data_IF_315487601874
#
_entry.id   IF_315487601874
#
_cell.length_a   1.000
_cell.length_b   1.000
_cell.length_c   1.000
_cell.angle_alpha   90.00
_cell.angle_beta   90.00
_cell.angle_gamma   90.00
#
_symmetry.space_group_name_H-M   'P 1'
#
loop_
_entity.id
_entity.type
_entity.pdbx_description
1 polymer ?
#
# COMPACT_ATOMS: atom_id res chain seq x y z
N UNK A 1 11.94 2.88 -26.44
CA UNK A 1 11.52 1.48 -25.60
C UNK A 1 11.62 0.30 -26.86
N UNK A 2 12.42 -0.69 -26.31
CA UNK A 2 12.44 -2.01 -26.89
C UNK A 2 11.14 -3.26 -26.63
N UNK A 3 10.85 -3.72 -27.94
CA UNK A 3 9.45 -5.17 -27.83
C UNK A 3 9.72 -5.71 -26.19
N UNK A 4 10.65 -6.09 -25.70
CA UNK A 4 10.29 -6.46 -24.58
C UNK A 4 9.79 -5.27 -23.45
N UNK A 5 9.63 -4.35 -23.54
CA UNK A 5 9.21 -3.28 -22.62
C UNK A 5 7.55 -3.79 -22.59
N UNK A 6 7.42 -3.66 -23.76
CA UNK A 6 5.80 -3.92 -24.43
C UNK A 6 5.37 -4.97 -24.00
N UNK A 7 6.00 -6.02 -24.58
CA UNK A 7 5.53 -7.40 -24.29
C UNK A 7 5.31 -7.48 -22.26
N UNK A 8 6.34 -6.81 -21.96
CA UNK A 8 6.47 -7.04 -20.02
C UNK A 8 5.19 -5.72 -19.58
N UNK A 9 4.48 -4.94 -20.25
CA UNK A 9 3.22 -4.18 -20.41
C UNK A 9 2.23 -5.18 -20.62
N UNK A 10 2.06 -5.82 -21.24
CA UNK A 10 1.10 -6.57 -21.83
C UNK A 10 0.51 -7.41 -21.15
N UNK A 11 1.83 -8.19 -20.71
CA UNK A 11 1.64 -9.11 -19.64
C UNK A 11 0.93 -8.44 -18.21
N UNK A 12 1.41 -7.55 -17.83
CA UNK A 12 1.02 -6.86 -16.31
C UNK A 12 -0.33 -6.64 -16.16
N UNK A 13 -0.35 -5.53 -17.49
CA UNK A 13 -2.29 -5.37 -17.63
C UNK A 13 -3.01 -6.06 -17.89
N UNK A 14 -2.80 -7.46 -18.55
CA UNK A 14 -3.43 -8.49 -18.72
C UNK A 14 -3.62 -9.64 -17.60
N UNK A 15 -2.67 -9.76 -16.68
CA UNK A 15 -2.66 -10.18 -14.95
C UNK A 15 -3.67 -9.06 -14.09
N UNK A 16 -3.33 -7.92 -14.50
CA UNK A 16 -3.97 -7.22 -13.06
C UNK A 16 -5.38 -7.25 -13.76
N UNK A 17 -6.28 -6.87 -15.05
CA UNK A 17 -7.28 -6.84 -15.05
C UNK A 17 -7.98 -7.89 -15.26
N UNK A 18 -7.36 -9.19 -15.26
CA UNK A 18 -7.60 -10.33 -14.71
C UNK A 18 -8.11 -10.67 -13.12
N UNK A 19 -7.34 -9.93 -12.54
CA UNK A 19 -7.52 -9.36 -10.85
C UNK A 19 -8.59 -8.70 -10.66
N UNK A 20 -8.69 -7.69 -11.74
CA UNK A 20 -9.93 -6.93 -11.49
C UNK A 20 -11.38 -7.36 -11.70
N UNK A 21 -11.56 -8.30 -13.13
CA UNK A 21 -12.62 -8.38 -13.65
C UNK A 21 -12.92 -9.98 -12.41
N UNK A 22 -12.00 -10.45 -11.95
CA UNK A 22 -12.27 -12.05 -10.31
C UNK A 22 -12.70 -10.99 -9.20
N UNK A 23 -12.94 -10.35 -8.99
CA UNK A 23 -13.06 -9.19 -8.04
C UNK A 23 -14.38 -8.83 -8.38
N UNK A 24 -14.68 -7.98 -9.54
CA UNK A 24 -16.17 -7.35 -10.04
C UNK A 24 -16.82 -8.91 -10.05
N UNK A 25 -16.75 -9.80 -10.07
CA UNK A 25 -17.30 -11.28 -10.48
C UNK A 25 -18.11 -11.36 -9.11
N UNK A 26 -16.79 -11.32 -7.89
CA UNK A 26 -16.74 -11.83 -6.62
C UNK A 26 -17.69 -10.92 -5.79
N UNK A 27 -17.93 -9.89 -6.00
CA UNK A 27 -18.42 -8.62 -5.85
C UNK A 27 -19.84 -8.12 -5.96
N UNK A 28 -19.66 -8.11 -7.06
CA UNK A 28 -20.88 -7.05 -8.03
C UNK A 28 -21.75 -7.98 -8.40
N UNK A 29 -21.27 -8.73 -9.12
CA UNK A 29 -22.77 -9.70 -9.49
C UNK A 29 -23.55 -10.55 -8.66
N UNK A 30 -22.98 -10.95 -7.31
CA UNK A 30 -23.84 -11.65 -6.59
C UNK A 30 -24.68 -10.83 -5.29
N UNK A 31 -24.20 -9.55 -5.70
CA UNK A 31 -24.74 -8.70 -4.67
C UNK A 31 -26.16 -8.15 -5.01
N UNK A 32 -27.48 -8.29 -4.41
CA UNK A 32 -28.46 -7.87 -4.32
C UNK A 32 -28.59 -6.55 -5.26
N UNK A 33 -27.94 -6.01 -6.09
CA UNK A 33 -28.43 -4.85 -6.33
C UNK A 33 -29.43 -5.21 -7.89
N UNK A 34 -29.92 -3.50 -8.11
CA UNK A 34 -30.37 -3.37 -8.96
C UNK A 34 -30.04 -3.13 -10.40
N UNK A 35 -29.68 -3.43 -11.72
CA UNK A 35 -29.34 -2.94 -12.82
C UNK A 35 -28.19 -1.79 -12.41
N UNK A 36 -28.80 -0.67 -12.40
CA UNK A 36 -28.18 0.47 -12.40
C UNK A 36 -27.12 0.81 -11.02
N UNK A 37 -27.52 0.47 -10.29
CA UNK A 37 -26.00 0.44 -9.03
C UNK A 37 -25.08 -0.68 -9.46
N UNK A 38 -25.44 -2.01 -10.15
CA UNK A 38 -24.34 -2.82 -10.65
C UNK A 38 -23.55 -2.08 -11.79
N UNK A 39 -24.06 -0.95 -12.68
CA UNK A 39 -23.36 -0.39 -13.35
C UNK A 39 -22.59 0.49 -12.64
N UNK A 40 -23.12 1.30 -11.95
CA UNK A 40 -22.46 2.36 -10.91
C UNK A 40 -20.71 1.41 -10.27
N UNK A 41 -21.22 0.29 -9.93
CA UNK A 41 -20.41 -0.48 -8.95
C UNK A 41 -19.25 -0.85 -10.23
N UNK A 42 -19.06 -1.21 -11.57
CA UNK A 42 -18.12 -1.63 -12.41
C UNK A 42 -17.63 -0.30 -12.80
N UNK A 43 -18.30 0.73 -12.72
CA UNK A 43 -17.78 1.92 -13.35
C UNK A 43 -16.84 2.69 -12.03
N UNK A 44 -17.24 2.77 -10.85
CA UNK A 44 -16.02 3.05 -9.27
C UNK A 44 -15.24 1.87 -9.47
N UNK A 45 -15.11 0.48 -9.63
CA UNK A 45 -14.22 -0.33 -9.78
C UNK A 45 -13.37 0.14 -11.04
N UNK A 46 -13.53 0.26 -12.37
CA UNK A 46 -12.84 0.77 -13.24
C UNK A 46 -12.03 1.91 -12.84
N UNK A 47 -12.64 2.94 -12.51
CA UNK A 47 -12.08 4.14 -12.08
C UNK A 47 -10.94 3.74 -10.98
N UNK A 48 -11.12 2.74 -10.17
CA UNK A 48 -10.18 2.64 -8.73
C UNK A 48 -9.31 1.85 -9.61
N UNK A 49 -9.10 1.03 -10.69
CA UNK A 49 -8.13 0.55 -11.56
C UNK A 49 -7.38 1.15 -11.86
N UNK A 50 -7.91 2.45 -13.53
CA UNK A 50 -7.60 3.06 -14.01
C UNK A 50 -6.79 4.19 -13.55
N UNK A 51 -7.34 5.04 -12.45
CA UNK A 51 -6.37 6.10 -12.10
C UNK A 51 -4.94 5.65 -11.74
N UNK A 52 -4.13 4.36 -10.49
CA UNK A 52 -3.00 4.17 -10.21
C UNK A 52 -2.40 3.71 -11.56
N UNK A 53 -2.68 3.30 -12.98
CA UNK A 53 -2.45 2.92 -14.23
C UNK A 53 -2.38 4.64 -14.54
N UNK A 54 -3.13 5.08 -14.31
CA UNK A 54 -2.67 6.30 -15.56
C UNK A 54 -1.82 7.34 -14.36
N UNK A 55 -1.86 7.46 -13.73
CA UNK A 55 -0.97 8.04 -12.57
C UNK A 55 0.52 7.67 -12.31
N UNK A 56 0.98 6.25 -12.71
CA UNK A 56 2.07 5.53 -12.76
C UNK A 56 2.76 6.29 -14.12
N UNK A 57 1.81 6.36 -15.36
CA UNK A 57 2.36 6.98 -16.80
C UNK A 57 2.47 8.51 -16.98
N UNK A 58 1.17 9.04 -16.17
CA UNK A 58 1.96 10.60 -15.67
C UNK A 58 3.37 10.55 -14.97
N UNK A 59 3.65 10.37 -14.05
CA UNK A 59 5.05 10.47 -13.58
C UNK A 59 5.85 9.88 -14.07
N UNK A 60 5.78 8.55 -14.87
CA UNK A 60 6.92 8.25 -15.63
C UNK A 60 7.25 9.45 -17.01
N UNK A 61 6.27 9.55 -17.65
CA UNK A 61 6.34 9.78 -18.93
C UNK A 61 5.92 11.71 -19.04
N UNK A 62 5.15 11.94 -18.10
CA UNK A 62 4.80 13.59 -18.88
C UNK A 62 5.68 14.31 -17.28
N UNK A 63 6.25 13.40 -16.42
CA UNK A 63 7.15 13.98 -15.43
C UNK A 63 5.72 15.30 -14.41
N UNK A 64 4.77 14.44 -14.56
CA UNK A 64 3.61 15.41 -14.10
C UNK A 64 2.68 15.43 -12.79
N UNK A 65 3.33 15.86 -11.46
CA UNK A 65 3.07 15.58 -10.28
C UNK A 65 1.89 15.88 -10.07
N UNK A 66 0.69 15.20 -9.08
CA UNK A 66 -0.56 15.35 -9.43
C UNK A 66 -0.69 15.00 -7.97
N UNK A 67 -0.70 15.45 -6.72
CA UNK A 67 -0.65 15.03 -5.22
C UNK A 67 -1.90 14.19 -5.04
N UNK A 68 -2.77 15.14 -5.23
CA UNK A 68 -4.00 14.47 -4.48
C UNK A 68 -4.56 13.23 -5.96
N UNK A 69 -4.51 12.92 -6.85
CA UNK A 69 -5.02 12.23 -7.77
C UNK A 69 -3.74 10.95 -7.88
N UNK A 70 -2.45 11.00 -7.76
CA UNK A 70 -1.79 9.95 -6.74
C UNK A 70 -1.95 9.50 -5.67
N UNK A 71 -2.48 10.07 -4.87
CA UNK A 71 -3.44 9.79 -3.63
C UNK A 71 -4.00 9.17 -3.64
N UNK A 72 -5.32 9.00 -4.45
CA UNK A 72 -6.29 8.42 -4.64
C UNK A 72 -5.64 6.93 -5.72
N UNK A 73 -5.09 7.18 -6.59
CA UNK A 73 -4.41 6.02 -6.99
C UNK A 73 -3.81 5.01 -6.39
N UNK A 74 -3.20 5.76 -5.36
CA UNK A 74 -2.10 4.58 -4.44
C UNK A 74 -3.03 3.95 -3.67
N UNK A 75 -4.29 5.04 -3.11
CA UNK A 75 -5.15 4.22 -2.12
C UNK A 75 -6.40 3.44 -2.80
N UNK A 76 -6.54 3.71 -3.77
CA UNK A 76 -7.62 2.61 -4.60
C UNK A 76 -6.49 1.35 -4.79
N UNK A 77 -5.42 1.15 -5.27
CA UNK A 77 -4.34 0.26 -4.91
C UNK A 77 -4.52 -0.38 -4.05
N UNK A 78 -4.17 -0.08 -2.80
CA UNK A 78 -3.96 -0.58 -1.46
C UNK A 78 -5.31 -1.36 -0.94
N UNK A 79 -6.22 0.00 -1.37
CA UNK A 79 -7.83 -1.29 -1.11
C UNK A 79 -8.03 -2.54 -1.51
N UNK A 80 -7.77 -2.08 -3.39
CA UNK A 80 -8.44 -3.08 -4.29
C UNK A 80 -7.09 -4.43 -3.94
N UNK A 81 -5.97 -4.19 -3.33
CA UNK A 81 -5.09 -5.36 -2.70
C UNK A 81 -5.69 -6.06 -1.83
N UNK A 82 -5.87 -5.68 -0.80
CA UNK A 82 -6.24 -6.29 0.12
C UNK A 82 -8.17 -6.85 -0.03
N UNK A 83 -8.51 -6.22 -0.89
CA UNK A 83 -9.72 -6.82 -1.53
C UNK A 83 -9.69 -8.32 -2.42
N UNK A 84 -8.75 -8.02 -2.90
CA UNK A 84 -8.03 -9.15 -3.81
C UNK A 84 -7.34 -10.89 -3.11
N UNK A 85 -6.54 -10.10 -2.39
CA UNK A 85 -6.57 -10.93 -1.49
C UNK A 85 -6.81 -11.85 -0.34
N UNK A 86 -8.40 -11.25 0.61
CA UNK A 86 -9.22 -11.57 0.96
C UNK A 86 -9.99 -12.73 0.44
N UNK A 87 -10.45 -12.12 -1.24
CA UNK A 87 -11.48 -13.19 -1.96
C UNK A 87 -10.72 -14.34 -2.30
N UNK A 88 -9.53 -14.36 -2.91
CA UNK A 88 -8.42 -15.62 -3.16
C UNK A 88 -8.67 -16.55 -1.65
N UNK A 89 -8.14 -15.58 -0.60
CA UNK A 89 -8.13 -16.78 0.81
C UNK A 89 -9.24 -17.31 1.01
N UNK A 90 -10.56 -16.51 0.92
CA UNK A 90 -11.96 -17.13 1.27
C UNK A 90 -11.99 -18.03 -0.40
N UNK A 91 -12.05 -17.70 -1.56
CA UNK A 91 -12.03 -18.64 -2.34
C UNK A 91 -11.21 -20.01 -2.28
N UNK A 92 -9.88 -20.06 -1.67
CA UNK A 92 -9.10 -21.01 -1.56
C UNK A 92 -9.83 -22.09 -0.10
N UNK A 93 -10.44 -21.60 0.77
CA UNK A 93 -10.75 -21.84 1.85
C UNK A 93 -12.44 -22.66 1.44
N UNK A 94 -13.01 -21.74 0.14
CA UNK A 94 -14.28 -22.82 -0.30
C UNK A 94 -13.94 -24.01 -1.12
N UNK A 95 -12.44 -24.10 -2.03
CA UNK A 95 -12.46 -24.86 -2.73
C UNK A 95 -11.54 -26.05 -2.05
N UNK A 96 -10.99 -25.95 -0.65
CA UNK A 96 -10.35 -26.91 0.21
C UNK A 96 -11.68 -27.17 1.31
N UNK A 97 -12.77 -26.73 1.40
CA UNK A 97 -13.75 -27.25 2.26
C UNK A 97 -14.72 -28.06 0.99
N UNK A 98 -14.78 -27.87 0.01
CA UNK A 98 -15.70 -28.63 -1.24
C UNK A 98 -14.14 -30.29 -1.49
N UNK A 99 -13.06 -29.69 -1.74
CA UNK A 99 -11.99 -30.81 -1.81
C UNK A 99 -12.48 -32.33 -0.53
N UNK A 100 -12.75 -31.83 0.59
CA UNK A 100 -12.70 -31.99 2.19
C UNK A 100 -14.27 -33.00 1.78
N UNK A 101 -15.42 -32.04 1.34
CA UNK A 101 -16.44 -32.68 1.76
C UNK A 101 -16.58 -34.08 0.39
N UNK A 102 -16.16 -33.50 -0.76
CA UNK A 102 -15.87 -34.71 -1.59
C UNK A 102 -14.99 -36.28 -1.37
N UNK A 103 -13.89 -35.88 -1.00
CA UNK A 103 -13.38 -36.84 -0.02
C UNK A 103 -14.35 -37.69 1.06
N UNK A 104 -15.06 -36.82 2.01
CA UNK A 104 -15.78 -37.43 2.69
C UNK A 104 -17.23 -38.33 2.64
N UNK A 105 -17.13 -37.77 1.26
CA UNK A 105 -18.50 -38.62 0.67
C UNK A 105 -18.02 -39.63 0.03
N UNK A 106 -16.99 -40.23 -0.33
CA UNK A 106 -16.46 -41.60 -0.32
C UNK A 106 -16.46 -42.58 0.54
N UNK A 107 -16.36 -41.80 1.99
CA UNK A 107 -17.19 -42.59 3.28
C UNK A 107 -18.26 -42.39 4.11
N UNK A 108 -18.92 -41.58 3.69
CA UNK A 108 -19.92 -41.45 4.49
C UNK A 108 -21.17 -40.94 2.91
N UNK A 109 -22.75 -41.83 2.90
CA UNK A 109 -23.27 -41.57 1.80
C UNK A 109 -23.95 -40.68 2.52
N UNK A 110 -23.76 -39.40 3.39
CA UNK A 110 -25.16 -38.85 3.79
C UNK A 110 -25.04 -37.42 2.43
N UNK A 111 -25.66 -37.05 1.92
CA UNK A 111 -26.38 -35.66 0.95
C UNK A 111 -26.03 -34.43 1.86
N UNK A 112 -25.03 -33.70 1.56
CA UNK A 112 -24.77 -32.58 1.78
C UNK A 112 -26.15 -31.35 1.00
N UNK A 113 -27.15 -31.20 1.45
CA UNK A 113 -28.06 -30.41 1.16
C UNK A 113 -27.95 -29.04 2.18
N UNK A 114 -27.28 -28.26 1.14
CA UNK A 114 -27.02 -26.70 1.47
C UNK A 114 -28.03 -25.80 1.11
N UNK A 115 -28.89 -25.17 2.36
CA UNK A 115 -29.40 -24.46 1.93
C UNK A 115 -29.38 -22.90 0.91
N UNK A 116 -29.78 -22.55 0.00
CA UNK A 116 -29.87 -21.66 -1.18
C UNK A 116 -29.77 -20.43 -0.30
N UNK A 117 -30.68 -20.52 0.64
CA UNK A 117 -30.60 -18.88 1.47
C UNK A 117 -29.60 -19.07 2.46
N UNK A 118 -29.07 -20.11 3.19
CA UNK A 118 -28.04 -19.74 4.04
C UNK A 118 -26.77 -19.00 3.18
N UNK A 119 -26.78 -20.44 2.22
CA UNK A 119 -25.24 -19.76 1.16
C UNK A 119 -25.63 -18.41 0.88
N UNK A 120 -26.79 -18.15 0.64
CA UNK A 120 -26.55 -16.44 -0.40
C UNK A 120 -26.21 -15.86 0.86
N UNK A 121 -26.93 -15.54 1.99
CA UNK A 121 -26.65 -14.85 3.13
C UNK A 121 -24.99 -14.98 3.53
N UNK A 122 -24.31 -16.23 3.52
CA UNK A 122 -22.81 -16.17 3.99
C UNK A 122 -22.18 -15.32 2.80
N UNK A 123 -22.60 -15.70 1.35
CA UNK A 123 -22.41 -14.45 0.46
C UNK A 123 -22.21 -13.49 0.49
N UNK A 124 -22.98 -12.77 1.13
CA UNK A 124 -23.25 -11.43 0.94
C UNK A 124 -22.73 -10.80 2.35
N UNK A 125 -22.64 -11.52 3.27
CA UNK A 125 -22.03 -11.17 4.80
C UNK A 125 -20.87 -11.25 4.80
N UNK A 126 -20.18 -12.24 3.76
CA UNK A 126 -18.87 -12.37 3.55
C UNK A 126 -18.44 -11.34 2.64
N UNK A 127 -18.85 -11.04 1.87
CA UNK A 127 -18.61 -9.72 0.25
C UNK A 127 -19.03 -8.40 1.31
N UNK A 128 -19.46 -7.91 2.10
CA UNK A 128 -19.70 -6.63 3.03
C UNK A 128 -18.50 -6.99 4.57
N UNK A 129 -18.06 -7.92 5.06
CA UNK A 129 -17.04 -8.33 5.34
C UNK A 129 -15.54 -7.92 5.05
N UNK A 130 -15.42 -8.71 3.69
CA UNK A 130 -14.59 -8.01 3.01
C UNK A 130 -14.03 -6.67 2.45
N UNK A 131 -15.12 -6.28 1.99
CA UNK A 131 -15.14 -4.52 1.88
C UNK A 131 -15.24 -3.78 2.97
N UNK A 132 -15.68 -4.37 4.51
CA UNK A 132 -15.37 -3.63 5.52
C UNK A 132 -14.07 -3.44 6.12
N UNK A 133 -13.24 -5.00 6.04
CA UNK A 133 -11.92 -5.19 6.52
C UNK A 133 -11.17 -4.38 5.77
N UNK A 134 -11.23 -4.83 4.68
CA UNK A 134 -10.13 -4.20 4.02
C UNK A 134 -10.47 -2.70 3.42
N UNK A 135 -11.36 -1.68 3.76
CA UNK A 135 -11.45 -0.58 4.18
C UNK A 135 -10.86 -0.31 5.20
N UNK A 136 -10.78 -0.64 6.64
CA UNK A 136 -10.64 -0.59 7.38
C UNK A 136 -8.59 -0.37 7.25
N UNK A 137 -8.75 -1.39 7.11
CA UNK A 137 -7.06 -1.85 6.69
C UNK A 137 -5.96 -1.11 5.93
N UNK A 138 -7.29 -0.40 5.23
CA UNK A 138 -6.96 0.72 3.93
C UNK A 138 -6.30 2.22 4.95
N UNK A 139 -7.64 2.32 5.75
CA UNK A 139 -7.63 3.65 6.42
C UNK A 139 -6.82 3.87 7.72
N UNK A 140 -5.89 2.56 7.90
CA UNK A 140 -5.25 2.22 8.74
C UNK A 140 -3.51 2.41 8.05
N UNK A 141 -3.92 1.86 7.36
CA UNK A 141 -2.49 1.57 6.39
C UNK A 141 -1.97 3.59 5.97
N UNK A 142 -3.37 4.55 5.94
CA UNK A 142 -3.38 5.72 5.12
C UNK A 142 -2.55 6.39 6.55
N UNK A 143 -3.09 5.95 7.96
CA UNK A 143 -3.28 6.44 8.92
C UNK A 143 -1.08 6.28 9.20
N UNK A 144 -0.71 5.29 9.28
CA UNK A 144 0.35 4.55 9.97
C UNK A 144 1.42 5.35 8.65
N UNK A 145 0.74 5.96 7.43
CA UNK A 145 1.70 6.38 6.59
C UNK A 145 1.68 7.59 6.74
N UNK A 146 0.80 8.40 7.19
CA UNK A 146 1.40 9.88 7.59
C UNK A 146 1.36 10.23 8.77
N UNK A 147 1.61 8.71 9.65
CA UNK A 147 2.07 8.95 11.40
C UNK A 147 3.71 10.44 11.53
N UNK A 148 4.17 10.25 12.30
CA UNK A 148 5.20 10.91 12.79
C UNK A 148 6.17 9.99 12.55
N UNK A 149 7.64 10.08 11.85
CA UNK A 149 8.77 8.91 12.29
C UNK A 149 8.58 8.75 13.65
N UNK A 150 8.78 7.36 14.14
CA UNK A 150 9.03 6.80 15.28
C UNK A 150 10.64 7.04 15.75
N UNK A 151 10.98 7.30 16.68
CA UNK A 151 12.78 7.56 17.08
C UNK A 151 13.01 6.10 17.83
N UNK A 152 13.79 4.95 17.36
CA UNK A 152 14.47 3.88 18.11
C UNK A 152 15.51 4.65 18.37
N UNK A 153 15.24 4.97 19.57
CA UNK A 153 17.27 4.91 20.33
C UNK A 153 17.49 3.22 20.58
N UNK A 154 18.96 3.46 20.10
CA UNK A 154 19.75 2.12 20.04
C UNK A 154 20.90 2.23 20.66
N UNK A 155 21.27 1.56 22.04
CA UNK A 155 22.58 2.35 22.65
C UNK A 155 23.49 1.51 22.18
N UNK A 156 25.02 1.69 21.13
CA UNK A 156 25.72 1.01 20.76
C UNK A 156 26.95 1.04 22.08
N UNK A 157 27.16 -0.72 22.74
CA UNK A 157 28.05 -0.19 23.40
C UNK A 157 29.43 -0.87 22.20
N UNK A 158 30.46 0.23 22.34
CA UNK A 158 31.65 -0.19 22.03
C UNK A 158 32.85 -0.36 22.97
N UNK A 159 33.43 -1.49 22.69
CA UNK A 159 34.59 -1.94 23.71
C UNK A 159 35.98 -0.99 23.22
N UNK A 160 36.19 -0.23 24.18
CA UNK A 160 37.71 0.85 24.53
C UNK A 160 37.20 2.12 23.90
N UNK A 161 35.89 2.75 23.69
CA UNK A 161 35.59 3.39 23.21
C UNK A 161 36.63 5.07 24.00
N UNK A 162 36.95 6.20 23.28
CA UNK A 162 37.75 7.24 24.12
C UNK A 162 36.32 7.29 25.08
N UNK A 163 36.38 8.04 26.14
CA UNK A 163 35.75 9.00 26.92
C UNK A 163 35.23 10.03 26.65
N UNK A 164 35.49 10.98 25.56
CA UNK A 164 35.05 11.44 24.35
C UNK A 164 33.50 11.45 23.65
N UNK A 165 33.66 10.09 23.58
CA UNK A 165 32.52 9.96 22.76
C UNK A 165 31.46 9.18 23.80
N UNK A 166 31.62 9.17 24.80
CA UNK A 166 30.72 8.58 25.43
C UNK A 166 29.47 9.46 25.38
N UNK A 167 28.21 8.78 25.27
CA UNK A 167 27.02 9.77 25.46
C UNK A 167 26.60 10.12 23.62
N UNK A 168 27.82 9.92 22.42
CA UNK A 168 27.87 10.59 21.62
C UNK A 168 27.03 10.07 20.51
N UNK A 169 25.92 10.97 20.15
CA UNK A 169 24.57 10.59 19.72
C UNK A 169 24.37 10.68 17.86
N UNK A 170 24.16 9.62 17.45
CA UNK A 170 23.89 9.58 15.70
C UNK A 170 22.61 10.19 15.73
N UNK A 171 22.48 10.56 14.90
CA UNK A 171 20.71 10.45 14.45
C UNK A 171 20.89 10.25 12.83
N UNK A 172 20.53 8.68 12.91
CA UNK A 172 20.79 8.30 11.88
C UNK A 172 19.11 8.30 10.89
N UNK A 173 18.89 9.42 9.96
CA UNK A 173 18.12 8.81 8.97
C UNK A 173 18.15 7.94 7.42
N UNK A 174 17.38 7.25 7.24
CA UNK A 174 17.11 6.42 5.95
C UNK A 174 15.92 6.46 4.84
N UNK A 175 15.87 6.20 3.90
CA UNK A 175 14.52 5.88 2.81
C UNK A 175 13.37 7.04 3.05
N UNK A 176 13.84 8.25 3.61
CA UNK A 176 12.40 8.93 3.43
C UNK A 176 11.74 8.92 1.81
N UNK A 177 12.34 8.81 0.89
CA UNK A 177 11.68 8.64 -0.50
C UNK A 177 10.26 10.15 -0.71
N UNK A 178 11.50 11.24 -0.39
CA UNK A 178 10.43 12.29 -0.47
C UNK A 178 10.13 12.43 -2.17
N UNK A 179 9.21 12.87 -2.36
CA UNK A 179 8.33 12.62 -3.86
C UNK A 179 6.69 12.65 -3.92
N UNK A 180 6.01 12.04 -4.20
CA UNK A 180 4.48 12.06 -4.72
C UNK A 180 3.57 12.27 -3.29
N UNK A 181 3.71 11.40 -1.99
CA UNK A 181 3.26 11.19 -1.29
C UNK A 181 3.84 12.35 0.37
N UNK A 182 5.04 12.03 0.09
CA UNK A 182 6.22 12.64 0.78
C UNK A 182 6.38 13.98 0.24
N UNK A 183 6.01 15.21 1.19
CA UNK A 183 6.23 16.55 0.80
C UNK A 183 6.70 17.00 1.64
N UNK A 184 6.90 18.51 1.45
CA UNK A 184 7.66 19.57 2.13
C UNK A 184 7.09 19.51 3.62
N UNK A 185 6.18 19.46 4.03
CA UNK A 185 5.58 19.22 5.42
C UNK A 185 6.09 18.22 6.53
N UNK A 186 6.10 16.87 5.44
CA UNK A 186 6.92 15.97 6.41
C UNK A 186 8.03 15.68 6.72
N UNK A 187 9.05 16.44 5.92
CA UNK A 187 10.66 16.89 5.44
C UNK A 187 10.66 17.59 6.90
N UNK A 188 10.14 18.93 6.66
CA UNK A 188 10.08 19.90 7.97
C UNK A 188 9.91 19.27 9.46
N UNK A 189 8.54 18.20 9.39
CA UNK A 189 8.37 17.91 10.86
C UNK A 189 9.51 16.53 11.21
N UNK A 190 10.21 16.06 10.15
CA UNK A 190 11.40 15.49 10.39
C UNK A 190 12.65 16.01 10.63
N UNK A 191 12.64 17.01 10.11
CA UNK A 191 13.63 18.08 10.34
C UNK A 191 13.31 18.54 11.96
N UNK A 192 12.22 18.98 12.25
CA UNK A 192 11.84 19.42 13.93
C UNK A 192 12.12 18.35 14.85
N UNK A 193 12.12 17.24 14.33
CA UNK A 193 12.35 15.68 15.47
C UNK A 193 13.67 15.70 15.46
N UNK A 194 14.77 15.47 14.54
CA UNK A 194 16.39 15.76 14.40
C UNK A 194 16.62 17.27 15.42
N UNK A 195 16.27 18.16 15.43
CA UNK A 195 16.57 19.21 15.97
C UNK A 195 16.31 19.11 17.68
N UNK A 196 15.43 18.41 17.80
CA UNK A 196 15.03 17.61 19.43
C UNK A 196 15.67 16.96 19.72
N UNK A 197 16.22 16.36 18.93
CA UNK A 197 17.69 15.21 19.31
C UNK A 197 18.44 15.24 19.65
N UNK A 198 18.85 16.54 19.52
CA UNK A 198 20.42 17.50 19.22
C UNK A 198 21.25 16.48 19.16
N UNK A 199 21.86 15.82 18.17
CA UNK A 199 22.73 15.24 17.64
C UNK A 199 24.48 15.76 17.11
N UNK A 200 25.23 14.88 17.89
CA UNK A 200 26.34 15.42 17.76
C UNK A 200 26.89 15.03 16.05
N UNK A 201 26.10 14.05 15.45
CA UNK A 201 26.21 13.99 14.36
C UNK A 201 24.98 13.41 13.04
N UNK A 202 24.82 13.66 12.24
CA UNK A 202 23.77 13.09 11.40
C UNK A 202 24.16 12.33 10.35
N UNK A 203 23.92 11.39 9.97
CA UNK A 203 23.70 10.66 9.19
C UNK A 203 22.60 9.78 7.77
N UNK A 204 22.81 10.48 6.69
CA UNK A 204 21.74 9.82 5.86
C UNK A 204 22.64 8.84 5.02
N UNK A 205 21.39 7.55 5.27
CA UNK A 205 22.37 6.23 5.33
C UNK A 205 21.59 5.61 4.06
N UNK A 206 20.15 6.15 2.98
CA UNK A 206 19.59 5.50 1.94
C UNK A 206 18.54 6.81 1.55
N UNK A 207 17.55 6.12 0.75
CA UNK A 207 17.14 7.23 -0.59
C UNK A 207 16.53 8.84 0.08
N UNK A 208 16.96 9.61 -0.52
CA UNK A 208 16.43 10.68 -0.02
C UNK A 208 14.71 11.25 -0.34
N UNK A 209 14.97 10.74 -2.11
CA UNK A 209 13.71 11.41 -3.07
C UNK A 209 13.59 10.07 -4.31
N UNK A 210 12.48 10.55 -4.66
CA UNK A 210 11.92 9.62 -5.38
C UNK A 210 11.71 10.51 -6.78
N UNK A 211 12.29 11.32 -7.24
CA UNK A 211 11.49 12.30 -8.43
C UNK A 211 13.54 13.22 -8.56
N UNK A 212 13.29 14.07 -9.61
CA UNK A 212 14.37 14.68 -9.80
C UNK A 212 15.27 15.90 -9.44
N UNK A 213 15.61 16.29 -9.29
CA UNK A 213 16.11 17.20 -7.91
C UNK A 213 15.82 18.59 -8.25
N UNK A 214 15.47 19.29 -9.84
CA UNK A 214 14.90 20.40 -9.84
C UNK A 214 13.34 20.41 -9.04
N UNK A 215 12.70 19.21 -9.01
CA UNK A 215 10.94 19.14 -8.50
C UNK A 215 11.16 18.71 -6.98
N UNK A 216 12.27 18.45 -6.23
CA UNK A 216 12.45 17.76 -4.99
C UNK A 216 13.13 19.38 -4.41
N UNK A 217 13.75 19.46 -4.73
CA UNK A 217 14.90 20.59 -3.90
C UNK A 217 14.02 21.09 -3.14
N UNK A 218 12.79 21.98 -3.06
CA UNK A 218 11.99 22.45 -2.14
C UNK A 218 11.28 22.19 -1.08
N UNK A 219 11.42 20.40 -1.56
CA UNK A 219 10.72 19.68 -0.61
C UNK A 219 11.31 19.25 0.68
N UNK A 220 12.85 19.18 0.04
CA UNK A 220 13.87 18.63 0.39
C UNK A 220 14.69 20.27 1.41
N UNK A 221 14.16 20.83 1.30
CA UNK A 221 15.23 22.07 1.59
C UNK A 221 15.31 22.06 3.27
N UNK A 222 14.11 21.46 3.94
CA UNK A 222 14.10 21.70 4.98
C UNK A 222 15.55 20.92 5.93
N UNK A 223 15.29 19.64 5.48
CA UNK A 223 16.95 18.78 5.66
C UNK A 223 18.16 19.37 5.57
N UNK A 224 18.14 20.29 4.41
CA UNK A 224 19.60 21.12 4.53
C UNK A 224 19.87 22.42 5.40
N UNK A 225 18.61 22.54 6.33
CA UNK A 225 18.74 23.46 7.73
C UNK A 225 18.72 22.63 8.41
N UNK A 226 19.45 21.34 9.04
CA UNK A 226 19.58 20.80 10.25
C UNK A 226 21.16 21.03 10.42
N UNK A 227 21.38 20.85 11.95
CA UNK A 227 22.73 21.26 11.76
C UNK A 227 23.68 20.32 13.28
N UNK A 228 24.47 20.01 12.77
CA UNK A 228 25.11 19.05 14.03
C UNK A 228 26.27 19.51 14.28
N UNK A 229 27.47 19.20 15.29
CA UNK A 229 28.51 19.86 15.41
C UNK A 229 30.04 19.20 14.17
N UNK A 230 29.75 17.55 14.58
CA UNK A 230 30.40 16.86 13.62
C UNK A 230 29.75 16.88 11.83
N UNK A 231 29.16 17.35 11.52
CA UNK A 231 28.28 17.07 10.32
C UNK A 231 27.23 16.76 10.12
N UNK A 232 26.93 16.10 8.63
CA UNK A 232 25.89 15.67 8.19
C UNK A 232 26.24 14.78 7.18
#
# INVERSE_FOLDING_TARGET
MNAAFFIWIGIMVSVLSLGFYYMGQRLIIPFRLDAPYKQIAWTVLSLMYLIPFSSFFMVRFAERYTGLYSWIGYVSLGFLSFVFVMLAVRDAAWFIGIGGQKLFSLFSAAPAVVDAAKREFLLQTTNLGVLGVAGSLTAYGVYEARKRPGIVNVDIPIAKLPKEFDGFRIVQISDIHAGLTIKRDFIETVAEEIKKLSPDLIAFTGDMADGSVPHLKNDLEPLAKVYAPHGK
#
